data_IF_403387552298
#
_entry.id   IF_403387552298
#
_cell.length_a   1.000
_cell.length_b   1.000
_cell.length_c   1.000
_cell.angle_alpha   90.00
_cell.angle_beta   90.00
_cell.angle_gamma   90.00
#
_symmetry.space_group_name_H-M   'P 1'
#
loop_
_entity.id
_entity.type
_entity.pdbx_description
1 polymer ?
#
# COMPACT_ATOMS: atom_id res chain seq x y z
N UNK A 1 -10.31 -13.32 14.70
CA UNK A 1 -9.04 -12.79 13.97
C UNK A 1 -9.27 -13.78 12.54
N UNK A 2 -9.67 -13.68 11.82
CA UNK A 2 -10.03 -13.87 10.41
C UNK A 2 -8.43 -14.76 9.93
N UNK A 3 -7.95 -16.15 9.50
CA UNK A 3 -6.65 -16.14 9.04
C UNK A 3 -6.25 -16.21 7.63
N UNK A 4 -7.57 -16.01 6.55
CA UNK A 4 -7.93 -15.69 4.93
C UNK A 4 -6.64 -14.41 4.65
N UNK A 5 -6.60 -13.75 5.53
CA UNK A 5 -5.26 -12.38 5.21
C UNK A 5 -4.16 -12.13 6.30
N UNK A 6 -3.62 -11.46 5.69
CA UNK A 6 -2.66 -10.80 5.99
C UNK A 6 -2.58 -9.43 6.38
N UNK A 7 -2.42 -8.50 7.25
CA UNK A 7 -2.58 -6.81 7.42
C UNK A 7 -1.28 -6.60 7.17
N UNK A 8 -0.87 -5.49 6.52
CA UNK A 8 0.41 -4.15 6.64
C UNK A 8 -0.31 -2.93 6.36
N UNK A 9 -0.08 -2.54 8.36
CA UNK A 9 -0.25 -1.26 8.93
C UNK A 9 -0.07 -0.16 7.86
N UNK A 10 -0.49 0.86 7.17
CA UNK A 10 0.63 2.33 7.22
C UNK A 10 0.11 3.24 7.84
N UNK A 11 0.79 3.88 8.37
CA UNK A 11 0.89 5.34 8.87
C UNK A 11 1.47 6.19 8.45
N UNK A 12 1.06 7.16 7.63
CA UNK A 12 1.31 8.59 6.88
C UNK A 12 0.71 9.78 6.97
N UNK A 13 1.46 10.93 7.18
CA UNK A 13 1.06 11.99 7.45
C UNK A 13 1.53 12.66 6.71
N UNK A 14 0.48 13.53 5.85
CA UNK A 14 0.08 14.19 4.84
C UNK A 14 -0.20 15.85 5.01
N UNK A 15 0.73 16.62 4.39
CA UNK A 15 0.47 18.31 4.71
C UNK A 15 -0.44 18.72 3.52
N UNK A 16 -1.37 19.29 3.60
CA UNK A 16 -1.77 20.16 2.68
C UNK A 16 -1.47 21.48 2.41
N UNK A 17 -0.35 21.88 1.68
CA UNK A 17 -0.24 22.93 1.44
C UNK A 17 -1.23 23.79 0.85
N UNK A 18 -2.08 23.66 -0.05
CA UNK A 18 -3.34 24.65 -0.80
C UNK A 18 -3.86 24.92 0.63
N UNK A 19 -4.40 26.64 0.14
CA UNK A 19 -5.26 27.11 0.40
C UNK A 19 -6.86 26.69 0.81
N UNK A 20 -7.32 25.83 0.01
CA UNK A 20 -8.66 24.93 0.48
C UNK A 20 -8.53 23.56 1.11
N UNK A 21 -9.68 23.02 1.26
CA UNK A 21 -9.71 21.51 2.35
C UNK A 21 -9.43 20.64 0.73
N UNK A 22 -8.93 19.39 0.91
CA UNK A 22 -8.42 18.14 0.21
C UNK A 22 -9.05 17.06 0.84
N UNK A 23 -10.20 16.82 0.21
CA UNK A 23 -10.94 15.53 0.24
C UNK A 23 -9.63 14.67 -0.20
N UNK A 24 -9.43 13.48 0.40
CA UNK A 24 -8.88 12.15 0.31
C UNK A 24 -10.18 11.43 0.23
N UNK A 25 -10.48 10.53 -1.06
CA UNK A 25 -11.68 9.46 -1.34
C UNK A 25 -11.57 8.15 -0.84
N UNK A 26 -10.37 7.95 -1.79
CA UNK A 26 -10.24 6.55 -1.95
C UNK A 26 -8.60 6.25 -1.84
N UNK A 27 -7.72 5.13 -1.49
CA UNK A 27 -6.82 4.68 -1.85
C UNK A 27 -6.34 4.03 -2.24
N UNK A 28 -5.67 3.73 -3.84
CA UNK A 28 -4.92 2.64 -4.34
C UNK A 28 -4.22 2.00 -3.74
N UNK A 29 -3.89 1.10 -3.61
CA UNK A 29 -3.06 0.13 -2.85
C UNK A 29 -2.08 -1.42 -4.04
N UNK A 30 -1.65 -1.56 -3.72
CA UNK A 30 -0.79 -2.71 -4.72
C UNK A 30 0.74 -3.28 -4.04
N UNK A 31 0.31 -4.50 -3.97
CA UNK A 31 1.67 -5.70 -3.33
C UNK A 31 2.11 -6.65 -4.22
N UNK A 32 3.36 -6.62 -4.55
CA UNK A 32 3.74 -7.86 -5.40
C UNK A 32 5.21 -8.02 -4.28
N UNK A 33 5.22 -9.23 -4.72
CA UNK A 33 6.53 -10.23 -4.27
C UNK A 33 6.80 -11.17 -4.99
N UNK A 34 8.27 -11.43 -5.82
CA UNK A 34 8.50 -11.70 -6.64
C UNK A 34 7.84 -11.55 -8.65
N UNK A 35 7.49 -10.51 -8.49
CA UNK A 35 6.20 -10.85 -9.36
C UNK A 35 4.99 -11.18 -9.19
N UNK A 36 4.51 -11.90 -7.92
CA UNK A 36 3.30 -12.09 -7.66
C UNK A 36 2.59 -11.36 -7.34
N UNK A 37 1.41 -11.23 -7.62
CA UNK A 37 0.78 -10.14 -6.91
C UNK A 37 -0.57 -10.36 -5.96
N UNK A 38 0.25 -9.86 -4.69
CA UNK A 38 -0.88 -10.72 -3.32
C UNK A 38 -1.68 -9.68 -3.03
N UNK A 39 -1.94 -8.32 -3.36
CA UNK A 39 -2.84 -7.52 -3.67
C UNK A 39 -2.88 -6.36 -4.89
N UNK A 40 -4.04 -5.86 -4.88
CA UNK A 40 -4.41 -4.70 -6.12
C UNK A 40 -5.99 -3.93 -6.08
N UNK A 41 -5.99 -2.96 -5.67
CA UNK A 41 -7.04 -2.47 -5.41
C UNK A 41 -7.13 -1.85 -4.67
N UNK A 42 -8.76 -0.97 -4.49
CA UNK A 42 -8.82 0.67 -4.15
C UNK A 42 -9.84 0.24 -2.91
N UNK A 43 -9.48 1.28 -1.84
CA UNK A 43 -9.87 1.16 -0.52
C UNK A 43 -10.86 2.30 -0.32
N UNK A 44 -12.03 2.58 -0.39
CA UNK A 44 -12.70 3.72 0.14
C UNK A 44 -11.87 4.06 1.34
N UNK A 45 -11.52 5.93 1.90
CA UNK A 45 -11.34 6.07 2.92
C UNK A 45 -12.39 7.98 2.39
N UNK A 46 -12.56 8.57 3.72
CA UNK A 46 -12.83 9.81 3.98
C UNK A 46 -12.91 10.29 5.19
N UNK A 47 -11.57 11.19 4.72
CA UNK A 47 -11.06 12.18 5.23
C UNK A 47 -10.73 13.16 4.38
N UNK A 48 -10.88 14.45 5.03
CA UNK A 48 -10.10 16.27 4.55
C UNK A 48 -9.52 16.40 5.15
N UNK A 49 -7.93 16.79 4.70
CA UNK A 49 -6.82 17.66 5.37
C UNK A 49 -7.26 19.00 4.80
N UNK A 50 -7.20 19.99 6.10
CA UNK A 50 -7.58 21.33 5.98
C UNK A 50 -6.50 22.24 5.57
N UNK A 51 -6.91 22.93 4.86
CA UNK A 51 -5.50 23.97 4.23
C UNK A 51 -4.70 24.47 5.48
N UNK A 52 -3.56 24.16 5.09
CA UNK A 52 -2.04 25.08 5.76
C UNK A 52 -1.88 23.57 6.88
N UNK A 53 -2.49 22.84 6.82
CA UNK A 53 -2.30 21.73 8.19
C UNK A 53 -1.96 20.57 7.66
N UNK A 54 -1.29 19.60 8.57
CA UNK A 54 -1.42 17.77 8.33
C UNK A 54 -2.88 17.18 8.62
N UNK A 55 -2.73 16.18 7.79
CA UNK A 55 -3.00 14.86 8.59
C UNK A 55 -2.82 13.45 8.82
N UNK A 56 -2.58 12.63 9.38
CA UNK A 56 -1.97 11.37 9.54
C UNK A 56 -3.37 10.00 9.25
N UNK A 57 -2.71 9.73 8.22
CA UNK A 57 -3.34 8.31 8.05
C UNK A 57 -3.63 7.26 7.93
N UNK A 58 -3.96 6.14 8.42
CA UNK A 58 -3.99 5.08 8.76
C UNK A 58 -4.36 4.23 7.49
N UNK A 59 -3.74 3.73 6.93
CA UNK A 59 -4.02 2.56 5.38
C UNK A 59 -3.49 1.33 5.64
N UNK A 60 -4.95 -0.24 5.82
CA UNK A 60 -4.87 -0.88 6.05
C UNK A 60 -4.83 -2.01 4.70
N UNK A 61 -3.61 -2.39 4.46
CA UNK A 61 -3.52 -3.46 2.98
C UNK A 61 -3.46 -4.65 3.36
N UNK A 62 -4.53 -4.94 2.76
CA UNK A 62 -5.09 -6.76 2.92
C UNK A 62 -4.36 -7.68 1.66
N UNK A 63 -3.51 -8.39 2.46
CA UNK A 63 -2.81 -9.30 1.60
C UNK A 63 -3.64 -11.14 1.23
N UNK A 64 -3.98 -11.41 0.37
CA UNK A 64 -4.76 -12.25 0.26
C UNK A 64 -3.88 -13.56 0.57
N UNK A 65 -4.08 -14.74 1.92
CA UNK A 65 -2.78 -15.73 2.08
C UNK A 65 -2.83 -16.60 1.46
N UNK A 66 -4.15 -17.02 -0.11
CA UNK A 66 -3.67 -17.81 -0.83
C UNK A 66 -2.75 -17.24 -1.51
N UNK A 67 -2.18 -16.08 -1.23
CA UNK A 67 -1.31 -15.94 -2.46
C UNK A 67 0.31 -16.04 -2.11
N UNK A 68 0.14 -15.96 -0.81
CA UNK A 68 1.35 -16.49 0.15
C UNK A 68 2.22 -17.32 -0.21
N UNK A 69 1.31 -18.85 -0.63
CA UNK A 69 2.06 -20.16 -0.92
C UNK A 69 2.88 -20.43 -2.22
N UNK A 70 1.81 -19.64 -2.91
CA UNK A 70 2.54 -19.43 -4.19
C UNK A 70 3.94 -18.71 -4.40
N UNK A 71 4.03 -17.41 -3.82
CA UNK A 71 5.10 -16.17 -3.39
C UNK A 71 5.80 -17.34 -2.80
N UNK A 72 6.03 -17.88 -1.65
CA UNK A 72 7.01 -18.73 -0.85
C UNK A 72 7.54 -19.79 -1.89
N UNK A 73 6.99 -20.33 -2.94
CA UNK A 73 7.69 -21.72 -3.86
C UNK A 73 8.38 -20.31 -4.58
N UNK A 74 8.19 -19.35 -5.14
CA UNK A 74 9.26 -18.27 -5.77
C UNK A 74 9.97 -17.92 -5.04
N UNK A 75 9.90 -17.83 -3.41
CA UNK A 75 11.01 -17.52 -2.59
C UNK A 75 12.50 -18.18 -2.71
N UNK A 76 11.76 -19.45 -2.32
CA UNK A 76 12.70 -20.70 -2.43
C UNK A 76 13.72 -20.88 -3.81
N UNK A 77 12.78 -20.76 -4.88
CA UNK A 77 13.27 -20.81 -6.19
C UNK A 77 14.40 -19.86 -6.11
N UNK A 78 14.11 -18.95 -6.11
CA UNK A 78 15.18 -17.69 -6.42
C UNK A 78 16.49 -17.84 -5.10
N UNK A 79 16.68 -18.55 -4.43
CA UNK A 79 17.58 -18.80 -3.65
C UNK A 79 16.91 -17.63 -2.02
N UNK A 80 16.17 -18.21 -1.81
CA UNK A 80 15.61 -17.16 -0.44
C UNK A 80 15.69 -15.97 -0.55
N UNK A 81 14.91 -15.58 -2.11
CA UNK A 81 15.21 -14.39 -1.70
C UNK A 81 14.00 -13.29 -2.45
N UNK A 82 13.21 -12.68 -2.16
CA UNK A 82 12.26 -11.74 -2.51
C UNK A 82 12.21 -10.06 -2.77
N UNK A 83 12.12 -10.06 -3.86
CA UNK A 83 12.33 -8.67 -4.63
C UNK A 83 10.35 -8.07 -4.31
N UNK A 84 10.47 -6.99 -3.15
CA UNK A 84 9.19 -6.78 -2.40
C UNK A 84 8.95 -5.52 -3.05
N UNK A 85 7.46 -5.40 -3.73
CA UNK A 85 7.05 -3.81 -4.32
C UNK A 85 5.61 -3.53 -3.75
N UNK A 86 5.71 -2.60 -3.22
CA UNK A 86 4.60 -1.66 -2.67
C UNK A 86 4.48 -0.22 -3.32
N UNK A 87 2.96 -0.45 -3.79
CA UNK A 87 2.60 1.36 -4.01
C UNK A 87 1.95 1.42 -3.38
N UNK A 88 1.00 2.90 -2.74
CA UNK A 88 0.29 3.83 -2.17
C UNK A 88 -0.12 4.55 -2.97
N UNK A 89 -1.08 5.30 -3.43
CA UNK A 89 -1.55 5.99 -4.48
C UNK A 89 -3.55 6.56 -3.84
N UNK A 90 -2.94 7.40 -2.87
CA UNK A 90 -4.11 8.21 -2.43
C UNK A 90 -5.12 8.94 -3.76
N UNK A 91 -6.19 9.21 -3.53
CA UNK A 91 -6.91 10.04 -4.55
C UNK A 91 -7.47 11.12 -3.51
N UNK A 92 -7.58 12.28 -4.06
CA UNK A 92 -7.98 13.42 -3.71
C UNK A 92 -8.71 13.89 -5.04
N UNK A 93 -9.78 15.27 -4.35
CA UNK A 93 -10.71 15.55 -5.40
C UNK A 93 -10.64 17.15 -4.86
N UNK A 94 -9.89 17.61 -5.97
CA UNK A 94 -9.64 19.47 -5.95
C UNK A 94 -10.47 20.25 -7.21
N UNK A 95 -11.32 21.14 -6.52
CA UNK A 95 -12.64 21.76 -7.38
C UNK A 95 -13.14 21.09 -8.18
N UNK A 96 -13.83 19.26 -7.88
CA UNK A 96 -14.69 18.73 -8.71
C UNK A 96 -13.81 17.77 -9.45
N UNK A 97 -12.41 17.59 -9.72
CA UNK A 97 -11.92 16.64 -10.25
C UNK A 97 -11.08 15.93 -9.18
N UNK A 98 -10.57 14.73 -9.80
CA UNK A 98 -10.15 13.65 -9.05
C UNK A 98 -9.04 13.59 -9.66
N UNK A 99 -7.84 13.60 -8.56
CA UNK A 99 -6.39 13.28 -8.78
C UNK A 99 -5.91 12.79 -7.81
N UNK A 100 -4.53 11.42 -8.57
CA UNK A 100 -4.31 10.33 -8.03
C UNK A 100 -2.66 11.22 -7.80
N UNK A 101 -1.68 10.83 -7.05
CA UNK A 101 -0.78 10.92 -6.36
C UNK A 101 0.32 9.44 -6.15
N UNK A 102 1.18 9.67 -5.73
CA UNK A 102 2.02 8.43 -5.32
C UNK A 102 2.45 8.94 -3.89
N UNK A 103 1.76 8.71 -3.30
CA UNK A 103 2.46 9.15 -1.53
C UNK A 103 3.28 8.07 -1.39
N UNK A 104 4.02 6.50 -1.91
CA UNK A 104 4.48 5.81 -1.69
C UNK A 104 5.07 4.46 -2.60
N UNK A 105 5.91 4.47 -3.04
CA UNK A 105 6.24 3.75 -3.89
C UNK A 105 8.23 3.05 -3.48
N UNK A 106 8.17 1.31 -3.17
CA UNK A 106 9.08 1.42 -2.28
C UNK A 106 9.20 0.02 -3.01
N UNK A 107 10.17 -0.32 -3.35
CA UNK A 107 11.06 -1.34 -3.37
C UNK A 107 11.93 -1.65 -2.52
N UNK A 108 12.13 -3.34 -1.99
CA UNK A 108 12.65 -3.93 -0.64
C UNK A 108 13.27 -5.28 -1.75
N UNK A 109 13.99 -5.89 -1.06
CA UNK A 109 14.87 -7.00 -0.82
C UNK A 109 14.70 -7.58 0.15
N UNK A 110 13.92 -8.94 0.62
CA UNK A 110 14.34 -9.96 1.91
C UNK A 110 15.13 -10.60 1.27
N UNK A 111 15.92 -11.28 2.08
CA UNK A 111 16.30 -13.03 1.85
C UNK A 111 16.33 -13.74 2.91
N UNK A 112 16.35 -14.78 3.15
CA UNK A 112 16.52 -15.62 4.15
C UNK A 112 17.22 -17.37 4.20
N UNK A 113 18.30 -17.26 5.08
CA UNK A 113 18.64 -18.63 5.15
C UNK A 113 18.47 -19.50 6.07
N UNK A 114 17.17 -20.33 5.24
CA UNK A 114 17.01 -21.46 6.15
C UNK A 114 17.07 -22.78 5.40
N UNK A 115 18.01 -22.98 4.42
CA UNK A 115 17.95 -24.69 3.46
C UNK A 115 19.73 -24.24 4.00
N UNK A 116 20.46 -23.43 4.15
CA UNK A 116 21.58 -23.40 4.05
C UNK A 116 22.78 -22.41 3.12
#
# INVERSE_FOLDING_TARGET
MNEDHTEIITMATIYNDNLVPVPITKIYQMVEMNGIRLTEGSSDVATVIMPKSEATLTFVTKLDNRMLDEWWVSHIKNGEKTKVKIVLQPVIEIAGKEFRFTLAEKESVFVTNLLG
#
